data_IF_086013068724
#
_entry.id   IF_086013068724
#
_cell.length_a   1.000
_cell.length_b   1.000
_cell.length_c   1.000
_cell.angle_alpha   90.00
_cell.angle_beta   90.00
_cell.angle_gamma   90.00
#
_symmetry.space_group_name_H-M   'P 1'
#
loop_
_entity.id
_entity.type
_entity.pdbx_description
1 polymer ?
#
# COMPACT_ATOMS: atom_id res chain seq x y z
N UNK A 1 -2.03 48.09 -11.90
CA UNK A 1 -1.06 47.12 -10.78
C UNK A 1 -0.53 45.89 -11.46
N UNK A 2 0.96 46.23 -12.09
CA UNK A 2 1.69 45.41 -12.56
C UNK A 2 1.68 43.81 -11.93
N UNK A 3 1.16 42.60 -12.38
CA UNK A 3 1.40 41.61 -11.52
C UNK A 3 3.23 41.48 -11.48
N UNK A 4 3.99 41.22 -10.92
CA UNK A 4 5.32 40.98 -11.30
C UNK A 4 5.44 38.79 -11.24
N UNK A 5 6.28 39.31 -12.61
CA UNK A 5 6.68 37.92 -12.95
C UNK A 5 7.16 37.15 -12.04
N UNK A 6 8.14 37.53 -11.14
CA UNK A 6 8.60 36.75 -10.63
C UNK A 6 8.29 35.83 -9.32
N UNK A 7 7.17 35.52 -9.66
CA UNK A 7 6.34 34.25 -9.15
C UNK A 7 6.61 32.81 -9.77
N UNK A 8 6.47 33.05 -11.07
CA UNK A 8 6.44 31.52 -12.09
C UNK A 8 7.57 30.53 -11.80
N UNK A 9 8.75 31.32 -11.98
CA UNK A 9 9.95 30.84 -11.97
C UNK A 9 10.55 29.97 -10.37
N UNK A 10 9.88 30.35 -9.31
CA UNK A 10 10.10 29.65 -8.32
C UNK A 10 9.14 28.33 -7.78
N UNK A 11 8.04 28.79 -8.10
CA UNK A 11 7.02 27.68 -8.21
C UNK A 11 7.62 26.19 -9.25
N UNK A 12 7.98 26.78 -10.29
CA UNK A 12 8.78 25.95 -11.42
C UNK A 12 9.67 24.47 -10.72
N UNK A 13 10.46 25.59 -10.36
CA UNK A 13 12.04 24.65 -10.06
C UNK A 13 11.62 24.20 -8.55
N UNK A 14 10.58 24.54 -7.83
CA UNK A 14 10.52 23.92 -5.98
C UNK A 14 9.41 22.75 -6.73
N UNK A 15 8.71 22.63 -7.82
CA UNK A 15 7.68 21.49 -8.11
C UNK A 15 8.77 20.65 -8.63
N UNK A 16 9.72 20.73 -9.33
CA UNK A 16 11.09 19.69 -9.26
C UNK A 16 11.75 19.12 -8.61
N UNK A 17 12.26 19.79 -8.03
CA UNK A 17 12.86 19.24 -6.64
C UNK A 17 11.56 18.63 -5.58
N UNK A 18 10.65 19.12 -5.63
CA UNK A 18 9.32 18.55 -4.85
C UNK A 18 9.23 16.91 -5.63
N UNK A 19 8.75 17.21 -6.48
CA UNK A 19 9.01 15.67 -7.80
C UNK A 19 10.15 14.57 -7.29
N UNK A 20 10.90 15.15 -7.43
CA UNK A 20 11.94 13.77 -7.16
C UNK A 20 12.48 13.39 -5.74
N UNK A 21 12.02 14.26 -4.72
CA UNK A 21 11.75 14.36 -3.26
C UNK A 21 10.70 13.28 -2.95
N UNK A 22 9.51 13.45 -3.60
CA UNK A 22 8.21 12.51 -3.40
C UNK A 22 8.72 10.95 -4.23
N UNK A 23 9.51 10.99 -5.21
CA UNK A 23 9.73 9.71 -6.02
C UNK A 23 10.75 9.06 -4.65
N UNK A 24 11.52 9.68 -4.22
CA UNK A 24 12.41 8.36 -3.15
C UNK A 24 12.06 8.87 -1.91
N UNK A 25 10.81 8.98 -1.70
CA UNK A 25 9.99 9.01 -0.41
C UNK A 25 8.97 7.36 -1.37
N UNK A 26 8.57 7.72 -2.24
CA UNK A 26 7.64 6.43 -2.82
C UNK A 26 8.58 5.41 -2.97
N UNK A 27 10.01 5.29 -2.96
CA UNK A 27 10.46 4.42 -3.43
C UNK A 27 11.07 3.94 -2.05
N UNK A 28 11.27 4.40 -1.03
CA UNK A 28 11.17 4.07 0.27
C UNK A 28 10.13 2.97 0.59
N UNK A 29 9.16 3.88 0.88
CA UNK A 29 7.66 3.58 0.96
C UNK A 29 7.00 1.91 0.28
N UNK A 30 7.61 2.24 -0.51
CA UNK A 30 7.58 0.49 -1.62
C UNK A 30 8.45 -0.64 -0.91
N UNK A 31 9.74 -0.11 -0.84
CA UNK A 31 10.60 -1.18 0.07
C UNK A 31 10.10 -1.61 1.09
N UNK A 32 9.37 -0.90 1.85
CA UNK A 32 8.96 -0.99 3.39
C UNK A 32 7.82 -2.10 3.15
N UNK A 33 6.87 -1.91 2.53
CA UNK A 33 5.60 -2.56 1.76
C UNK A 33 6.34 -3.93 1.28
N UNK A 34 7.18 -4.20 1.06
CA UNK A 34 7.86 -5.43 0.77
C UNK A 34 8.19 -6.00 2.05
N UNK A 35 8.81 -5.38 2.76
CA UNK A 35 8.71 -6.30 4.41
C UNK A 35 7.96 -6.38 4.71
N UNK A 36 6.71 -5.67 4.92
CA UNK A 36 5.31 -5.57 5.63
C UNK A 36 4.21 -6.83 5.07
N UNK A 37 4.63 -7.20 3.71
CA UNK A 37 4.17 -8.45 3.28
C UNK A 37 4.77 -9.52 3.36
N UNK A 38 5.87 -9.95 2.90
CA UNK A 38 6.16 -10.82 3.74
C UNK A 38 5.94 -11.11 5.32
N UNK A 39 6.38 -10.07 6.29
CA UNK A 39 5.50 -11.05 7.51
C UNK A 39 4.05 -10.95 7.70
N UNK A 40 2.95 -10.31 6.73
CA UNK A 40 1.86 -10.85 6.95
C UNK A 40 1.96 -11.95 6.34
N UNK A 41 2.14 -12.60 5.50
CA UNK A 41 2.28 -13.98 4.72
C UNK A 41 2.78 -15.05 5.76
N UNK A 42 4.16 -14.69 6.60
CA UNK A 42 4.53 -15.16 6.84
C UNK A 42 4.21 -15.52 8.61
N UNK A 43 4.04 -13.82 9.22
CA UNK A 43 3.35 -14.85 10.35
C UNK A 43 2.21 -14.65 11.01
N UNK A 44 1.37 -14.00 10.06
CA UNK A 44 -0.21 -13.94 10.01
C UNK A 44 -0.72 -14.48 9.02
N UNK A 45 -0.77 -14.94 7.88
CA UNK A 45 -1.12 -16.39 6.90
C UNK A 45 -1.74 -15.76 6.28
N UNK A 46 -1.70 -14.48 5.60
CA UNK A 46 -2.56 -13.70 4.66
C UNK A 46 -2.49 -14.44 3.10
N UNK A 47 -3.80 -14.09 2.75
CA UNK A 47 -4.23 -15.13 1.39
C UNK A 47 -3.94 -14.04 0.50
N UNK A 48 -4.35 -12.94 0.75
CA UNK A 48 -4.53 -11.96 -0.25
C UNK A 48 -4.06 -10.80 -0.16
N UNK A 49 -2.91 -9.87 -0.42
CA UNK A 49 -2.77 -8.25 0.01
C UNK A 49 -2.79 -7.29 -1.65
N UNK A 50 -3.55 -6.37 -1.05
CA UNK A 50 -3.68 -5.30 -1.70
C UNK A 50 -3.36 -3.57 -1.57
N UNK A 51 -2.36 -3.43 -2.48
CA UNK A 51 -1.92 -1.77 -2.49
C UNK A 51 -2.72 -0.78 -2.80
N UNK A 52 -3.35 0.05 -1.78
CA UNK A 52 -4.38 1.21 -2.35
C UNK A 52 -3.74 2.37 -1.97
N UNK A 53 -4.81 3.39 -2.46
CA UNK A 53 -4.75 4.67 -2.25
C UNK A 53 -3.06 5.58 -2.38
N UNK A 54 -2.76 6.53 -1.93
CA UNK A 54 -1.62 7.60 -2.52
C UNK A 54 -0.68 6.40 -2.84
N UNK A 55 0.00 5.59 -2.53
CA UNK A 55 1.47 4.89 -2.73
C UNK A 55 1.11 4.34 -4.09
N UNK A 56 -0.26 3.30 -4.03
CA UNK A 56 -0.91 3.28 -5.69
C UNK A 56 -0.72 4.35 -6.98
N UNK A 57 -1.14 4.88 -6.44
CA UNK A 57 -1.38 5.86 -7.64
C UNK A 57 -0.36 7.13 -7.76
N UNK A 58 0.80 6.77 -6.87
CA UNK A 58 1.91 7.64 -7.95
C UNK A 58 1.91 8.79 -6.96
N UNK A 59 0.85 9.09 -5.87
CA UNK A 59 0.78 10.26 -5.71
C UNK A 59 1.46 10.29 -3.70
N UNK A 60 2.37 9.77 -3.77
CA UNK A 60 2.63 9.75 -2.34
C UNK A 60 3.51 10.65 -1.76
N UNK A 61 3.41 11.16 -0.59
CA UNK A 61 4.55 12.52 0.07
C UNK A 61 4.46 12.52 1.41
N UNK A 62 5.10 13.18 2.15
CA UNK A 62 5.60 13.00 3.72
C UNK A 62 4.39 13.36 4.61
N UNK A 63 4.41 12.48 5.00
CA UNK A 63 2.99 12.27 6.06
C UNK A 63 1.47 11.60 5.35
N UNK A 64 2.07 10.79 4.47
CA UNK A 64 1.06 10.21 3.53
C UNK A 64 1.22 8.78 4.17
N UNK A 65 0.08 7.74 4.70
CA UNK A 65 -0.02 6.83 5.05
C UNK A 65 0.20 5.67 4.06
N UNK A 66 0.33 4.60 4.47
CA UNK A 66 0.47 3.35 3.50
C UNK A 66 -1.19 2.54 3.76
N UNK A 67 -2.02 2.82 2.41
CA UNK A 67 -2.79 1.78 2.18
C UNK A 67 -2.91 0.32 2.14
N UNK A 68 -3.29 -0.38 3.35
CA UNK A 68 -3.02 -1.90 2.83
C UNK A 68 -4.14 -2.66 2.90
N UNK A 69 -4.70 -3.49 1.68
CA UNK A 69 -6.40 -4.42 2.31
C UNK A 69 -5.24 -5.75 2.29
N UNK A 70 -6.12 -6.37 3.31
CA UNK A 70 -5.16 -7.95 3.60
C UNK A 70 -6.59 -8.84 3.70
N UNK A 71 -6.69 -9.94 2.70
CA UNK A 71 -7.36 -11.13 3.34
C UNK A 71 -6.88 -12.40 3.95
N UNK A 72 -8.20 -13.13 4.66
CA UNK A 72 -7.31 -14.53 5.42
C UNK A 72 -6.67 -13.74 6.70
N UNK A 73 -7.19 -12.83 6.94
CA UNK A 73 -6.45 -12.40 8.31
C UNK A 73 -8.03 -12.23 9.35
N UNK A 74 -8.27 -12.99 10.52
CA UNK A 74 -9.44 -13.10 11.35
C UNK A 74 -9.17 -11.81 11.90
N UNK A 75 -10.19 -11.30 12.84
CA UNK A 75 -10.19 -9.99 13.50
C UNK A 75 -9.46 -9.96 14.77
N UNK A 76 -9.01 -11.64 15.33
CA UNK A 76 -8.41 -11.56 16.30
C UNK A 76 -6.66 -11.45 16.28
N UNK A 77 -6.46 -11.23 15.30
CA UNK A 77 -5.23 -11.49 15.31
C UNK A 77 -4.59 -9.86 14.18
N UNK A 78 -6.07 -9.05 13.14
CA UNK A 78 -5.84 -7.85 12.75
C UNK A 78 -4.48 -7.08 13.70
N UNK A 79 -5.55 -6.95 14.75
CA UNK A 79 -4.82 -5.77 15.49
C UNK A 79 -3.15 -5.99 15.59
N UNK A 80 -3.04 -7.17 16.73
CA UNK A 80 -1.35 -8.01 16.23
C UNK A 80 -0.70 -7.52 15.28
N UNK A 81 -0.93 -7.86 13.91
CA UNK A 81 -0.79 -7.21 12.58
C UNK A 81 -0.22 -5.64 12.57
N UNK A 82 -1.44 -5.23 12.31
CA UNK A 82 -0.78 -3.66 12.49
C UNK A 82 -0.07 -3.59 13.51
N UNK A 83 -0.15 -3.44 14.57
CA UNK A 83 1.19 -3.40 15.51
C UNK A 83 2.41 -4.13 14.99
N UNK A 84 2.52 -4.89 14.28
CA UNK A 84 3.61 -5.71 13.97
C UNK A 84 4.01 -4.80 12.93
N UNK A 85 3.50 -4.95 11.82
CA UNK A 85 3.50 -3.96 10.78
C UNK A 85 3.87 -2.16 10.77
N UNK A 86 3.39 -1.76 12.12
CA UNK A 86 3.56 -0.23 11.92
C UNK A 86 4.90 0.01 12.77
N UNK A 87 5.75 -0.97 13.47
CA UNK A 87 6.97 -0.91 14.12
C UNK A 87 7.93 -1.53 13.18
N UNK A 88 7.63 -2.02 11.40
CA UNK A 88 8.45 -2.36 10.64
C UNK A 88 8.49 -0.92 9.87
N UNK A 89 7.59 -0.28 9.65
CA UNK A 89 7.36 0.98 8.76
C UNK A 89 7.90 2.34 9.62
N UNK A 90 8.43 3.69 8.68
CA UNK A 90 8.64 4.94 9.14
C UNK A 90 7.17 5.55 8.82
N UNK A 91 6.26 5.09 8.65
CA UNK A 91 4.94 6.14 7.58
C UNK A 91 3.97 4.67 8.63
N UNK A 92 3.11 5.39 8.94
CA UNK A 92 1.68 4.70 8.88
C UNK A 92 0.99 3.78 8.55
N UNK A 93 0.69 2.39 8.66
CA UNK A 93 0.25 1.23 7.84
C UNK A 93 -1.14 1.70 7.69
N UNK A 94 -1.91 1.62 7.76
CA UNK A 94 -3.47 1.58 7.57
C UNK A 94 -3.92 0.32 7.08
N UNK A 95 -4.07 -0.73 7.54
CA UNK A 95 -4.48 -2.54 7.29
C UNK A 95 -5.81 -2.61 7.41
N UNK A 96 -6.74 -2.69 6.54
CA UNK A 96 -7.96 -2.68 6.58
C UNK A 96 -8.47 -4.75 5.86
N UNK A 97 -9.29 -5.21 7.08
CA UNK A 97 -9.27 -7.10 6.44
C UNK A 97 -10.46 -6.45 5.33
N UNK A 98 -10.21 -7.25 4.18
CA UNK A 98 -11.42 -7.53 2.86
C UNK A 98 -12.53 -7.91 3.29
N UNK A 99 -12.54 -8.66 4.07
CA UNK A 99 -14.18 -9.34 4.45
C UNK A 99 -14.78 -7.86 5.08
N UNK A 100 -14.45 -6.79 5.85
CA UNK A 100 -15.25 -6.09 6.87
C UNK A 100 -15.38 -4.77 5.91
N UNK A 101 -14.88 -4.51 4.71
CA UNK A 101 -14.88 -3.55 3.76
C UNK A 101 -16.08 -3.20 3.20
N UNK A 102 -17.16 -2.15 3.12
CA UNK A 102 -18.16 -1.63 2.46
C UNK A 102 -18.04 -1.80 0.91
N UNK A 103 -19.48 -2.99 0.59
CA UNK A 103 -18.90 -3.36 -0.86
C UNK A 103 -18.49 -2.47 -2.08
N UNK A 104 -19.19 -1.05 -1.48
CA UNK A 104 -18.49 -0.15 -3.13
C UNK A 104 -17.10 0.29 -2.80
N UNK A 105 -16.59 0.03 -1.52
CA UNK A 105 -14.86 0.54 -0.73
C UNK A 105 -14.21 -0.89 -1.51
N UNK A 106 -14.63 -1.94 -1.36
CA UNK A 106 -13.79 -2.74 -1.66
C UNK A 106 -13.81 -3.21 -3.24
N UNK A 107 -15.00 -2.88 -4.04
CA UNK A 107 -14.85 -3.11 -5.21
C UNK A 107 -13.55 -1.86 -5.88
N UNK A 108 -13.58 -0.90 -5.01
CA UNK A 108 -12.72 -0.05 -5.79
C UNK A 108 -11.28 -0.18 -5.64
N UNK A 109 -10.74 -0.85 -4.05
CA UNK A 109 -9.93 -1.54 -3.95
C UNK A 109 -9.18 -2.38 -5.05
N UNK A 110 -10.68 -3.56 -5.24
CA UNK A 110 -9.90 -4.60 -5.94
C UNK A 110 -9.90 -3.93 -7.77
N UNK A 111 -10.65 -2.83 -8.36
CA UNK A 111 -10.22 -2.84 -9.71
C UNK A 111 -9.08 -1.37 -9.32
N UNK A 112 -8.81 -0.36 -8.83
CA UNK A 112 -7.79 0.52 -8.91
C UNK A 112 -6.62 -0.05 -7.87
N UNK A 113 -6.37 -1.33 -6.59
CA UNK A 113 -5.61 -1.43 -6.11
C UNK A 113 -4.47 -2.52 -6.70
N UNK A 114 -2.84 -2.19 -6.53
CA UNK A 114 -2.41 -3.34 -7.01
C UNK A 114 -1.92 -4.51 -5.97
N UNK A 115 -2.47 -5.56 -6.59
CA UNK A 115 -2.35 -6.93 -5.88
C UNK A 115 -0.80 -6.97 -5.78
N UNK A 116 -0.44 -6.87 -4.85
CA UNK A 116 1.16 -7.31 -4.05
C UNK A 116 0.97 -9.05 -3.61
N UNK A 117 -0.07 -9.69 -3.10
CA UNK A 117 -0.07 -10.94 -3.00
C UNK A 117 -1.17 -11.74 -3.12
N UNK A 118 -1.23 -12.67 -3.67
CA UNK A 118 -2.35 -13.43 -3.79
C UNK A 118 -1.91 -15.18 -3.50
N UNK A 119 -2.72 -15.44 -2.94
CA UNK A 119 -2.46 -17.47 -2.51
C UNK A 119 -3.14 -17.75 -3.65
N UNK A 120 -2.20 -18.81 -4.44
CA UNK A 120 -2.57 -19.21 -5.58
C UNK A 120 -3.33 -20.80 -5.30
N UNK A 121 -4.46 -20.66 -5.18
CA UNK A 121 -5.41 -22.02 -4.76
C UNK A 121 -5.31 -22.98 -5.91
N UNK A 122 -5.01 -23.14 -7.08
CA UNK A 122 -5.32 -23.57 -8.27
C UNK A 122 -4.26 -24.80 -8.36
N UNK A 123 -3.27 -24.93 -7.40
CA UNK A 123 -1.84 -26.04 -7.78
C UNK A 123 -2.03 -26.83 -6.94
N UNK A 124 -3.27 -27.43 -6.09
CA UNK A 124 -3.60 -28.46 -5.44
C UNK A 124 -4.38 -29.64 -5.96
N UNK A 125 -4.82 -29.44 -7.36
CA UNK A 125 -5.82 -30.39 -7.37
C UNK A 125 -5.65 -31.54 -8.88
N UNK A 126 -3.93 -31.02 -9.29
CA UNK A 126 -3.32 -31.92 -10.09
C UNK A 126 -2.19 -32.45 -10.31
N UNK A 127 -2.70 -33.96 -9.53
CA UNK A 127 -1.78 -34.80 -9.16
C UNK A 127 -2.43 -35.42 -8.32
N UNK A 128 -2.90 -36.47 -9.27
CA UNK A 128 -2.68 -38.00 -8.93
C UNK A 128 -3.66 -38.46 -10.18
N UNK A 129 -2.65 -39.38 -10.81
CA UNK A 129 -3.55 -40.20 -11.83
C UNK A 129 -2.68 -40.63 -12.78
N UNK A 130 -1.57 -41.78 -12.30
CA UNK A 130 -0.97 -42.83 -13.10
C UNK A 130 -0.08 -43.53 -12.17
#
# INVERSE_FOLDING_TARGET
MEVCQEHIDFWRCRRAAQKLYNQRLEQSARSEVKQIVRLLIAEFGAEKIILFGSLAKGSFRVGSDIDLAVEGLPADRLFSALGAVNRLSRAWIDLKPLEDLEPHFKNRILNTGEVLYARDLKRCLTGNGE
#
